data_IF_213626693909
#
_entry.id   IF_213626693909
#
_cell.length_a   1.000
_cell.length_b   1.000
_cell.length_c   1.000
_cell.angle_alpha   90.00
_cell.angle_beta   90.00
_cell.angle_gamma   90.00
#
_symmetry.space_group_name_H-M   'P 1'
#
loop_
_entity.id
_entity.type
_entity.pdbx_description
1 polymer ?
#
# COMPACT_ATOMS: atom_id res chain seq x y z
N UNK A 1 -16.70 -15.87 -1.39
CA UNK A 1 -15.87 -16.51 -0.98
C UNK A 1 -15.51 -15.05 0.37
N UNK A 2 -15.12 -15.52 1.35
CA UNK A 2 -15.34 -14.04 2.84
C UNK A 2 -13.81 -13.50 1.74
N UNK A 3 -13.61 -12.37 2.21
CA UNK A 3 -12.49 -12.03 1.82
C UNK A 3 -11.33 -12.14 2.69
N UNK A 4 -9.89 -11.82 2.06
CA UNK A 4 -8.88 -11.88 2.09
C UNK A 4 -7.59 -10.97 2.76
N UNK A 5 -6.63 -11.45 3.16
CA UNK A 5 -5.16 -10.59 2.59
C UNK A 5 -4.43 -11.37 1.78
N UNK A 6 -4.25 -10.79 0.26
CA UNK A 6 -2.94 -11.67 0.04
C UNK A 6 -1.34 -10.98 -0.32
N UNK A 7 -0.91 -12.36 0.20
CA UNK A 7 0.28 -12.54 0.33
C UNK A 7 1.43 -13.14 -0.91
N UNK A 8 1.35 -12.07 -2.03
CA UNK A 8 2.83 -12.94 -2.65
C UNK A 8 3.77 -12.97 -2.39
N UNK A 9 4.49 -14.61 -2.23
CA UNK A 9 5.45 -15.09 -1.52
C UNK A 9 6.39 -15.67 -2.36
N UNK A 10 8.00 -15.35 -1.94
CA UNK A 10 8.62 -16.04 -2.90
C UNK A 10 9.73 -16.70 -1.70
N UNK A 11 9.51 -16.50 -0.81
CA UNK A 11 10.72 -16.71 0.22
C UNK A 11 12.00 -16.04 0.48
N UNK A 12 12.18 -15.27 0.23
CA UNK A 12 13.11 -13.95 0.16
C UNK A 12 12.63 -13.54 1.95
N UNK A 13 13.78 -12.74 2.16
CA UNK A 13 13.34 -12.24 3.58
C UNK A 13 12.48 -10.89 3.67
N UNK A 14 12.39 -10.34 2.24
CA UNK A 14 10.99 -9.37 2.34
C UNK A 14 10.01 -10.12 2.70
N UNK A 15 9.71 -10.97 1.45
CA UNK A 15 8.26 -11.83 1.51
C UNK A 15 8.24 -12.41 3.28
N UNK A 16 8.91 -12.17 4.27
CA UNK A 16 8.89 -12.90 5.20
C UNK A 16 8.34 -11.42 6.27
N UNK A 17 9.12 -10.34 5.76
CA UNK A 17 8.40 -9.01 6.61
C UNK A 17 6.91 -8.99 6.11
N UNK A 18 6.96 -9.20 4.47
CA UNK A 18 5.35 -9.13 4.10
C UNK A 18 4.11 -9.75 4.86
N UNK A 19 4.59 -10.70 5.12
CA UNK A 19 4.27 -11.62 6.10
C UNK A 19 3.98 -11.23 7.54
N UNK A 20 4.97 -10.57 8.11
CA UNK A 20 4.61 -10.36 9.51
C UNK A 20 3.66 -8.78 9.28
N UNK A 21 3.61 -8.29 8.58
CA UNK A 21 3.05 -7.07 8.29
C UNK A 21 1.64 -7.44 8.00
N UNK A 22 1.13 -7.97 7.30
CA UNK A 22 -0.24 -8.92 6.70
C UNK A 22 -0.51 -10.08 8.32
N UNK A 23 0.27 -9.84 9.16
CA UNK A 23 -0.14 -10.74 10.34
C UNK A 23 -0.79 -9.30 11.04
N UNK A 24 -0.54 -8.00 10.95
CA UNK A 24 -1.00 -7.59 12.05
C UNK A 24 -1.54 -6.81 11.90
N UNK A 25 -1.78 -6.64 10.49
CA UNK A 25 -3.51 -6.16 9.83
C UNK A 25 -4.21 -7.31 9.61
N UNK A 26 -4.40 -8.34 9.47
CA UNK A 26 -5.00 -9.62 9.87
C UNK A 26 -5.58 -9.80 11.45
N UNK A 27 -4.73 -9.49 12.65
CA UNK A 27 -5.19 -9.51 13.75
C UNK A 27 -6.37 -8.46 14.32
N UNK A 28 -6.04 -7.39 13.47
CA UNK A 28 -7.22 -5.97 13.52
C UNK A 28 -8.49 -6.55 12.42
N UNK A 29 -8.08 -7.16 11.73
CA UNK A 29 -8.87 -7.03 10.29
C UNK A 29 -10.09 -8.22 10.22
N UNK A 30 -9.68 -9.18 11.18
CA UNK A 30 -10.07 -10.48 10.88
C UNK A 30 -10.04 -11.27 9.80
N UNK A 31 -9.24 -10.65 8.91
CA UNK A 31 -9.21 -11.46 7.80
C UNK A 31 -8.26 -12.17 7.53
N UNK A 32 -8.63 -13.98 6.76
CA UNK A 32 -7.18 -14.58 6.65
C UNK A 32 -6.52 -14.24 5.77
N UNK A 33 -5.50 -14.87 6.12
CA UNK A 33 -4.01 -14.97 5.18
C UNK A 33 -4.05 -15.90 3.68
N UNK A 34 -3.72 -15.00 2.85
CA UNK A 34 -3.67 -16.21 1.70
C UNK A 34 -2.10 -16.20 0.97
N UNK A 35 -0.62 -16.96 1.03
CA UNK A 35 0.12 -16.65 0.83
C UNK A 35 0.18 -17.40 -0.66
N UNK A 36 0.28 -16.73 -1.80
CA UNK A 36 0.36 -17.26 -3.21
C UNK A 36 2.06 -17.22 -3.43
N UNK A 37 2.58 -18.41 -3.86
CA UNK A 37 3.38 -18.61 -4.54
C UNK A 37 3.03 -19.05 -5.77
N UNK A 38 3.59 -18.68 -6.66
CA UNK A 38 3.29 -19.26 -8.44
C UNK A 38 5.14 -19.84 -8.70
N UNK A 39 4.34 -21.10 -9.35
CA UNK A 39 5.82 -21.64 -10.29
C UNK A 39 5.57 -21.80 -11.74
N UNK A 40 6.69 -21.66 -12.77
CA UNK A 40 6.14 -21.68 -13.64
C UNK A 40 5.52 -23.05 -14.18
N UNK A 41 5.59 -24.36 -13.83
CA UNK A 41 4.63 -25.30 -14.32
C UNK A 41 3.92 -25.91 -13.39
N UNK A 42 2.54 -26.79 -13.95
CA UNK A 42 2.32 -27.36 -12.59
C UNK A 42 2.93 -28.25 -11.83
N UNK A 43 3.48 -29.48 -12.98
CA UNK A 43 4.49 -30.02 -12.08
C UNK A 43 5.30 -29.57 -11.05
N UNK A 44 5.39 -28.67 -10.54
CA UNK A 44 5.62 -27.46 -9.64
C UNK A 44 4.95 -27.50 -8.15
N UNK A 45 3.78 -27.89 -8.76
CA UNK A 45 2.70 -27.01 -7.61
C UNK A 45 2.82 -28.13 -6.18
N UNK A 46 2.75 -29.35 -6.70
CA UNK A 46 2.76 -30.30 -5.56
C UNK A 46 3.93 -30.19 -4.70
N UNK A 47 5.48 -29.82 -4.84
CA UNK A 47 6.54 -29.63 -3.92
C UNK A 47 6.49 -28.74 -4.10
N UNK A 48 5.98 -26.94 -4.05
CA UNK A 48 6.04 -26.07 -3.36
C UNK A 48 4.91 -25.90 -2.78
N UNK A 49 4.00 -26.44 -2.70
CA UNK A 49 2.65 -26.26 -1.71
C UNK A 49 3.10 -27.39 -0.40
N UNK A 50 4.09 -28.11 -0.43
CA UNK A 50 4.01 -28.64 0.92
C UNK A 50 5.29 -27.25 1.53
N UNK A 51 6.37 -26.90 0.90
CA UNK A 51 7.10 -25.81 1.65
C UNK A 51 5.93 -25.00 1.44
N UNK A 52 5.68 -24.24 0.95
CA UNK A 52 4.69 -23.20 1.37
C UNK A 52 3.94 -23.65 2.74
N UNK A 53 3.47 -24.54 2.78
CA UNK A 53 2.24 -25.48 3.53
C UNK A 53 3.23 -24.94 5.25
N UNK A 54 4.32 -25.85 5.34
CA UNK A 54 4.83 -25.62 6.55
C UNK A 54 5.32 -24.30 7.01
N UNK A 55 5.29 -22.86 6.15
CA UNK A 55 5.58 -21.81 6.61
C UNK A 55 3.87 -20.93 7.15
N UNK A 56 2.74 -21.36 5.78
CA UNK A 56 1.64 -21.17 6.79
C UNK A 56 1.25 -22.27 7.96
N UNK A 57 1.47 -23.15 8.20
CA UNK A 57 1.15 -24.01 9.39
C UNK A 57 2.02 -23.59 10.63
N UNK A 58 3.25 -22.85 10.24
CA UNK A 58 3.81 -22.38 11.38
C UNK A 58 3.25 -20.87 12.09
N UNK A 59 2.84 -20.35 11.09
CA UNK A 59 2.20 -18.84 11.57
C UNK A 59 1.32 -19.49 12.31
N UNK A 60 0.40 -20.08 11.11
CA UNK A 60 -0.58 -20.81 12.29
C UNK A 60 -1.19 -21.19 13.21
N UNK A 61 0.05 -21.74 14.03
CA UNK A 61 0.09 -22.23 15.00
C UNK A 61 0.69 -21.16 16.34
N UNK A 62 1.67 -20.55 15.71
CA UNK A 62 2.71 -19.60 16.75
C UNK A 62 1.46 -18.51 17.07
N UNK A 63 0.81 -18.30 16.52
CA UNK A 63 -0.41 -16.62 16.26
C UNK A 63 -1.79 -17.60 16.12
N UNK A 64 -2.25 -18.34 16.55
CA UNK A 64 -3.39 -19.38 16.30
C UNK A 64 -4.46 -18.22 15.65
N UNK A 65 -3.50 -18.36 14.02
CA UNK A 65 -4.04 -17.52 12.86
C UNK A 65 -4.95 -18.17 11.88
N UNK A 66 -5.60 -17.93 10.91
CA UNK A 66 -5.80 -18.70 9.74
C UNK A 66 -4.77 -18.37 8.66
N UNK A 67 -4.02 -18.88 7.87
CA UNK A 67 -2.65 -18.91 7.19
C UNK A 67 -3.28 -19.57 6.62
N UNK A 68 -3.31 -19.75 4.68
CA UNK A 68 -3.81 -20.26 3.88
C UNK A 68 -2.87 -20.60 2.89
N UNK A 69 -2.17 -21.63 2.13
CA UNK A 69 -1.16 -21.83 1.66
C UNK A 69 -1.52 -22.10 0.21
N UNK A 70 -1.14 -21.17 -1.02
CA UNK A 70 -1.92 -21.06 -2.20
C UNK A 70 -0.76 -21.36 -3.33
N UNK A 71 -0.71 -22.63 -4.11
CA UNK A 71 0.57 -22.57 -4.97
C UNK A 71 -0.28 -22.55 -6.19
N UNK A 72 -0.25 -21.81 -7.06
CA UNK A 72 -0.46 -21.90 -8.44
C UNK A 72 0.54 -21.34 -10.25
N UNK A 73 0.09 -22.55 -10.79
CA UNK A 73 1.09 -22.38 -12.01
C UNK A 73 0.81 -21.32 -13.42
N UNK A 74 2.10 -20.69 -13.46
CA UNK A 74 1.61 -19.61 -14.52
C UNK A 74 2.68 -18.78 -14.45
N UNK A 75 2.13 -17.16 -15.15
CA UNK A 75 2.62 -15.82 -15.35
C UNK A 75 2.81 -15.10 -13.98
N UNK A 76 3.77 -14.84 -13.52
CA UNK A 76 3.67 -14.44 -11.80
C UNK A 76 2.86 -13.08 -12.15
N UNK A 77 2.54 -12.55 -12.96
CA UNK A 77 1.62 -11.23 -12.96
C UNK A 77 0.51 -11.40 -13.28
N UNK A 78 0.38 -12.06 -13.73
CA UNK A 78 -1.07 -12.95 -14.39
C UNK A 78 -1.63 -13.33 -13.28
N UNK A 79 -0.84 -14.18 -12.49
CA UNK A 79 -1.37 -15.34 -11.76
C UNK A 79 -1.79 -14.57 -10.53
N UNK A 80 -0.80 -14.00 -9.55
CA UNK A 80 -1.65 -12.83 -8.94
C UNK A 80 -2.55 -11.93 -9.27
N UNK A 81 -2.72 -11.41 -10.08
CA UNK A 81 -3.85 -11.05 -10.20
C UNK A 81 -4.94 -11.43 -10.75
N UNK A 82 -5.10 -12.76 -11.36
CA UNK A 82 -6.41 -13.72 -11.67
C UNK A 82 -6.57 -13.76 -10.07
N UNK A 83 -5.43 -14.76 -9.33
CA UNK A 83 -6.05 -15.50 -7.67
C UNK A 83 -6.35 -14.35 -6.86
N UNK A 84 -5.79 -12.85 -7.04
CA UNK A 84 -6.49 -11.92 -6.22
C UNK A 84 -7.98 -11.50 -6.86
N UNK A 85 -8.11 -11.52 -7.68
CA UNK A 85 -9.88 -11.77 -8.35
C UNK A 85 -10.80 -12.61 -7.56
N UNK A 86 -10.13 -13.73 -7.90
CA UNK A 86 -10.55 -14.89 -7.25
C UNK A 86 -10.87 -15.42 -6.15
N UNK A 87 -9.48 -15.03 -5.14
CA UNK A 87 -9.61 -14.57 -3.60
C UNK A 87 -10.80 -13.86 -2.65
N UNK A 88 -11.29 -13.11 -3.38
CA UNK A 88 -11.66 -11.67 -2.97
C UNK A 88 -10.91 -11.48 -2.14
N UNK A 89 -9.73 -10.78 -3.07
CA UNK A 89 -9.06 -10.08 -1.92
C UNK A 89 -9.11 -8.45 -1.74
N UNK A 90 -8.67 -8.48 -0.17
CA UNK A 90 -9.44 -7.03 0.16
C UNK A 90 -8.52 -6.26 0.00
N UNK A 91 -7.03 -6.25 0.45
CA UNK A 91 -5.88 -6.05 0.31
C UNK A 91 -4.65 -6.84 -0.12
N UNK A 92 -4.00 -6.63 -0.36
CA UNK A 92 -2.61 -6.91 -0.96
C UNK A 92 -1.03 -6.79 -0.10
N UNK A 93 -0.37 -7.61 0.35
CA UNK A 93 1.08 -6.67 1.31
C UNK A 93 2.13 -7.98 0.44
N UNK A 94 3.48 -7.07 -0.22
CA UNK A 94 4.22 -7.49 -1.26
C UNK A 94 5.39 -7.57 -0.61
N UNK A 95 6.35 -7.85 -0.69
CA UNK A 95 7.94 -7.33 -0.01
C UNK A 95 8.63 -7.58 -1.92
N UNK A 96 9.38 -6.19 -1.05
CA UNK A 96 9.96 -5.62 -2.86
C UNK A 96 11.31 -5.81 -2.43
N UNK A 97 12.39 -6.15 -3.10
CA UNK A 97 14.06 -5.85 -3.17
C UNK A 97 14.52 -4.74 -3.37
N UNK A 98 14.04 -3.38 -3.13
CA UNK A 98 14.65 -2.08 -4.02
C UNK A 98 13.51 -2.02 -5.40
N UNK A 99 14.28 -0.81 -5.73
CA UNK A 99 13.87 -0.16 -7.03
C UNK A 99 13.64 -0.84 -8.15
N UNK A 100 14.25 -1.61 -8.83
CA UNK A 100 14.08 -2.42 -9.67
C UNK A 100 12.83 -3.39 -9.75
N UNK A 101 13.00 -4.01 -8.25
CA UNK A 101 12.19 -4.89 -8.20
C UNK A 101 10.11 -4.43 -8.05
N UNK A 102 10.44 -3.23 -7.33
CA UNK A 102 9.41 -2.16 -7.39
C UNK A 102 8.82 -2.25 -8.32
N UNK A 103 9.34 -1.41 -9.92
CA UNK A 103 9.21 -1.44 -11.02
C UNK A 103 8.25 -2.37 -11.97
N UNK A 104 8.88 -3.64 -11.44
CA UNK A 104 8.33 -4.93 -11.12
C UNK A 104 6.83 -5.28 -10.85
N UNK A 105 6.74 -5.00 -9.41
CA UNK A 105 5.39 -5.06 -8.70
C UNK A 105 4.59 -4.14 -9.41
N UNK A 106 4.69 -2.57 -9.58
CA UNK A 106 4.00 -1.97 -10.50
C UNK A 106 3.73 -2.47 -11.87
N UNK A 107 3.57 -3.81 -12.50
CA UNK A 107 3.56 -3.76 -13.45
C UNK A 107 1.82 -5.09 -13.05
N UNK A 108 2.32 -5.32 -12.08
CA UNK A 108 1.41 -6.33 -11.53
C UNK A 108 -0.01 -5.29 -10.95
N UNK A 109 0.71 -3.85 -9.90
CA UNK A 109 -0.55 -3.16 -8.79
C UNK A 109 -1.42 -2.51 -10.17
N UNK A 110 -0.65 -1.91 -10.81
CA UNK A 110 -1.73 -1.05 -11.64
C UNK A 110 -2.73 -1.61 -12.51
N UNK A 111 -2.47 -3.28 -12.26
CA UNK A 111 -4.27 -3.97 -13.12
C UNK A 111 -5.23 -4.35 -11.82
N UNK A 112 -4.92 -3.58 -10.53
CA UNK A 112 -5.70 -3.80 -9.22
C UNK A 112 -6.41 -2.80 -9.06
N UNK A 113 -7.93 -2.38 -9.52
CA UNK A 113 -8.63 -1.12 -9.30
C UNK A 113 -8.74 -1.01 -8.32
N UNK A 114 -9.02 -2.44 -7.53
CA UNK A 114 -10.01 -2.28 -6.37
C UNK A 114 -9.22 -2.76 -5.30
N UNK A 115 -8.45 -3.55 -5.74
CA UNK A 115 -7.30 -3.91 -4.26
C UNK A 115 -5.85 -3.18 -4.01
N UNK A 116 -5.94 -2.66 -3.24
CA UNK A 116 -4.26 -1.68 -3.20
C UNK A 116 -3.56 -2.70 -2.66
N UNK A 117 -1.89 -2.33 -3.16
CA UNK A 117 -1.36 -2.93 -2.55
C UNK A 117 -0.26 -2.11 -1.05
N UNK A 118 0.14 -2.79 -0.48
CA UNK A 118 1.57 -2.45 0.60
C UNK A 118 2.49 -2.71 0.46
N UNK A 119 3.28 -2.05 0.38
CA UNK A 119 5.05 -2.67 -0.22
C UNK A 119 5.97 -2.43 1.00
N UNK A 120 6.14 -3.12 1.10
CA UNK A 120 7.03 -3.94 2.50
C UNK A 120 8.39 -4.02 2.01
N UNK A 121 9.80 -3.59 2.58
CA UNK A 121 11.34 -3.63 2.03
C UNK A 121 12.26 -4.17 3.41
N UNK A 122 11.47 -3.87 4.34
CA UNK A 122 12.37 -4.07 5.86
C UNK A 122 11.51 -4.50 6.69
N UNK A 123 12.06 -5.29 7.83
CA UNK A 123 11.56 -5.36 9.17
C UNK A 123 10.73 -4.41 9.54
N UNK A 124 9.55 -4.56 10.01
CA UNK A 124 8.69 -3.00 10.77
C UNK A 124 8.57 -3.30 12.07
N UNK A 125 8.67 -2.02 12.96
CA UNK A 125 8.57 -1.80 14.21
C UNK A 125 6.84 -1.78 13.79
N UNK A 126 5.87 -2.55 13.91
CA UNK A 126 4.32 -2.64 13.26
C UNK A 126 3.63 -3.06 14.91
N UNK A 127 2.64 -2.15 15.22
CA UNK A 127 2.06 -2.50 16.31
C UNK A 127 0.69 -1.60 15.69
N UNK A 128 0.97 -0.44 15.24
CA UNK A 128 -0.88 0.08 14.91
C UNK A 128 -0.03 1.39 13.77
N UNK A 129 -1.12 1.68 12.80
CA UNK A 129 -0.62 2.86 11.76
C UNK A 129 -1.47 4.20 12.65
N UNK A 130 -0.80 4.35 13.03
CA UNK A 130 -1.01 5.63 14.30
C UNK A 130 -0.34 7.09 13.38
N UNK A 131 0.16 6.62 12.59
CA UNK A 131 0.62 8.22 11.43
C UNK A 131 0.25 7.53 10.50
N UNK A 132 -0.39 8.24 9.37
CA UNK A 132 -0.52 7.59 7.78
C UNK A 132 0.28 9.01 7.22
N UNK A 133 1.13 9.00 6.34
CA UNK A 133 1.39 9.82 5.23
C UNK A 133 0.90 10.27 4.02
N UNK A 134 0.29 11.29 3.41
CA UNK A 134 -0.93 11.44 2.32
C UNK A 134 -0.13 12.84 1.67
N UNK A 135 0.73 12.14 0.60
CA UNK A 135 1.01 12.83 -0.28
C UNK A 135 -0.30 13.77 -1.14
N UNK A 136 -0.08 14.97 -1.42
CA UNK A 136 -1.26 15.00 -2.04
C UNK A 136 -0.35 16.17 -3.28
N UNK A 137 -1.56 16.32 -4.67
CA UNK A 137 -1.17 16.91 -6.00
C UNK A 137 -2.52 17.83 -6.48
N UNK A 138 -1.70 17.68 -7.71
CA UNK A 138 -2.95 18.51 -8.86
C UNK A 138 -4.18 17.58 -9.38
N UNK A 139 -3.61 16.52 -8.81
CA UNK A 139 -4.26 15.50 -10.05
C UNK A 139 -5.75 14.79 -8.56
N UNK A 140 -7.11 15.16 -9.74
CA UNK A 140 -8.60 14.82 -8.90
C UNK A 140 -7.95 13.21 -8.74
N UNK A 141 -7.53 12.44 -9.59
CA UNK A 141 -7.73 11.28 -9.44
C UNK A 141 -7.05 10.48 -7.89
N UNK A 142 -6.14 11.52 -7.69
CA UNK A 142 -5.20 11.04 -6.13
C UNK A 142 -6.44 10.99 -4.82
N UNK A 143 -7.79 11.63 -5.36
CA UNK A 143 -8.80 11.45 -4.33
C UNK A 143 -9.02 10.09 -3.70
N UNK A 144 -8.77 9.14 -4.98
CA UNK A 144 -9.01 7.75 -4.48
C UNK A 144 -8.18 7.36 -3.05
N UNK A 145 -7.65 7.91 -2.76
CA UNK A 145 -6.96 7.28 -1.54
C UNK A 145 -7.91 7.69 -0.48
N UNK A 146 -7.96 8.86 -0.36
CA UNK A 146 -8.68 9.41 1.23
C UNK A 146 -10.19 8.37 1.23
N UNK A 147 -10.43 7.60 0.84
CA UNK A 147 -11.74 6.31 1.36
C UNK A 147 -10.78 5.24 2.30
N UNK A 148 -9.38 4.77 1.34
CA UNK A 148 -8.32 4.26 2.06
C UNK A 148 -7.59 4.62 3.50
N UNK A 149 -8.04 5.86 3.58
CA UNK A 149 -7.43 6.67 4.75
C UNK A 149 -8.27 6.72 5.84
N UNK A 150 -9.31 7.05 5.41
CA UNK A 150 -10.66 6.52 6.41
C UNK A 150 -11.01 5.41 7.04
N UNK A 151 -10.83 4.59 6.21
CA UNK A 151 -10.94 2.89 6.21
C UNK A 151 -9.43 2.46 7.47
N UNK A 152 -8.26 2.73 6.89
CA UNK A 152 -7.21 2.59 8.00
C UNK A 152 -7.55 3.63 9.40
N UNK A 153 -7.84 4.55 9.51
CA UNK A 153 -8.20 5.53 10.57
C UNK A 153 -9.54 5.09 11.35
N UNK A 154 -10.52 4.06 10.59
CA UNK A 154 -11.50 3.42 11.73
C UNK A 154 -11.08 2.17 12.20
N UNK A 155 -9.62 1.74 11.68
CA UNK A 155 -9.19 0.64 12.51
C UNK A 155 -7.95 0.95 13.52
N UNK A 156 -7.59 2.30 12.87
CA UNK A 156 -6.34 2.44 13.74
C UNK A 156 -6.34 3.71 14.61
N UNK A 157 -7.56 4.71 14.82
CA UNK A 157 -7.18 5.99 15.17
C UNK A 157 -6.41 6.65 15.06
N UNK A 158 -5.56 6.76 13.42
CA UNK A 158 -4.60 7.05 12.87
C UNK A 158 -5.09 8.97 13.39
N UNK A 159 -3.50 9.25 13.42
CA UNK A 159 -3.34 11.06 13.02
C UNK A 159 -2.32 10.79 11.32
N UNK A 160 -3.69 11.97 10.35
CA UNK A 160 -3.33 12.24 9.04
C UNK A 160 -2.81 13.26 9.15
N UNK A 161 -1.27 13.41 8.19
CA UNK A 161 0.10 14.33 7.39
C UNK A 161 -0.40 13.79 6.07
N UNK A 162 -0.98 15.13 5.79
CA UNK A 162 -1.15 15.82 4.35
C UNK A 162 -0.08 16.33 4.05
N UNK A 163 0.75 16.34 2.73
CA UNK A 163 2.06 16.63 2.69
C UNK A 163 1.61 17.44 0.93
N UNK A 164 2.02 18.39 0.79
CA UNK A 164 1.97 18.57 -0.56
C UNK A 164 2.68 20.04 -1.16
N UNK A 165 2.84 19.72 -2.10
CA UNK A 165 3.95 21.34 -3.05
C UNK A 165 3.39 22.64 -2.80
N UNK A 166 4.06 23.25 -2.61
CA UNK A 166 3.84 25.09 -2.98
C UNK A 166 4.41 25.08 -4.11
N UNK A 167 2.96 25.51 -5.53
CA UNK A 167 3.46 25.41 -6.76
C UNK A 167 3.38 27.08 -6.88
N UNK A 168 3.74 27.70 -8.06
CA UNK A 168 3.53 29.31 -8.07
C UNK A 168 2.64 29.30 -9.45
N UNK A 169 1.96 28.39 -9.64
CA UNK A 169 1.16 28.21 -11.01
C UNK A 169 -0.21 27.82 -10.40
N UNK A 170 -0.85 29.14 -10.70
CA UNK A 170 -2.07 29.66 -9.93
C UNK A 170 -3.41 28.54 -9.84
N UNK A 171 -3.35 27.93 -11.19
CA UNK A 171 -4.34 27.06 -11.65
C UNK A 171 -3.90 25.86 -10.84
N UNK A 172 -2.63 25.16 -11.17
CA UNK A 172 -2.53 23.90 -10.06
C UNK A 172 -2.37 24.49 -9.10
N UNK A 173 -2.21 25.37 -7.97
CA UNK A 173 -2.55 26.09 -6.88
C UNK A 173 -3.91 25.69 -6.25
N UNK A 174 -4.30 26.42 -7.55
CA UNK A 174 -6.00 25.63 -7.11
C UNK A 174 -6.63 24.63 -7.31
N UNK A 175 -6.25 23.52 -8.00
CA UNK A 175 -6.22 22.28 -7.94
C UNK A 175 -6.19 21.49 -6.61
N UNK A 176 -4.71 21.80 -6.27
CA UNK A 176 -4.32 21.46 -4.98
C UNK A 176 -4.97 21.77 -3.72
N UNK A 177 -5.29 22.99 -3.59
CA UNK A 177 -6.13 23.60 -2.51
C UNK A 177 -7.99 22.66 -2.91
N UNK A 178 -8.33 22.56 -3.84
CA UNK A 178 -9.47 21.97 -4.10
C UNK A 178 -9.15 20.11 -4.04
N UNK A 179 -8.26 19.93 -3.62
CA UNK A 179 -7.81 18.55 -3.41
C UNK A 179 -7.82 18.35 -1.69
N UNK A 180 -6.91 19.15 -1.04
CA UNK A 180 -6.33 19.30 0.40
C UNK A 180 -8.30 19.53 1.55
N UNK A 181 -9.21 20.67 0.41
CA UNK A 181 -10.48 20.60 0.95
C UNK A 181 -11.27 19.66 0.78
N UNK A 182 -11.16 19.12 -0.38
CA UNK A 182 -11.79 17.46 -0.23
C UNK A 182 -11.92 16.68 1.02
N UNK A 183 -10.14 16.52 1.08
CA UNK A 183 -10.01 15.49 1.82
C UNK A 183 -9.92 15.61 3.35
N UNK A 184 -10.00 17.64 3.77
CA UNK A 184 -9.98 17.86 5.03
C UNK A 184 -11.84 17.57 5.39
N UNK A 185 -12.61 17.91 3.98
CA UNK A 185 -13.97 18.16 4.80
C UNK A 185 -14.40 16.35 4.92
N UNK A 186 -14.02 15.89 4.38
CA UNK A 186 -14.20 14.21 4.68
C UNK A 186 -13.22 13.77 6.14
N UNK A 187 -12.36 14.46 6.37
CA UNK A 187 -11.60 13.83 8.14
C UNK A 187 -12.86 14.49 8.81
N UNK A 188 -12.47 15.74 8.77
CA UNK A 188 -13.98 16.88 9.76
C UNK A 188 -15.02 16.12 9.99
N UNK A 189 -15.67 15.60 9.22
CA UNK A 189 -17.06 15.14 9.12
C UNK A 189 -16.85 13.59 10.05
N UNK A 190 -15.71 13.08 9.73
CA UNK A 190 -15.44 11.82 10.31
C UNK A 190 -14.45 11.87 11.64
N UNK A 191 -14.46 13.30 11.88
CA UNK A 191 -13.68 13.19 13.34
C UNK A 191 -12.12 13.10 13.15
N UNK A 192 -11.53 12.94 12.13
CA UNK A 192 -9.98 12.70 11.76
C UNK A 192 -9.10 13.46 12.33
N UNK A 193 -8.12 12.98 13.07
CA UNK A 193 -7.01 14.15 13.38
C UNK A 193 -5.96 14.31 12.43
N UNK A 194 -5.84 15.11 11.75
CA UNK A 194 -5.26 15.39 10.84
C UNK A 194 -4.27 16.89 10.62
N UNK A 195 -3.00 17.40 10.12
CA UNK A 195 -2.12 18.13 9.73
C UNK A 195 -1.72 18.09 8.63
N UNK A 196 -1.70 19.43 7.79
CA UNK A 196 -1.50 20.01 6.45
C UNK A 196 -0.18 20.81 6.89
N UNK A 197 0.82 19.95 5.51
CA UNK A 197 2.37 20.37 5.54
C UNK A 197 2.33 21.03 3.96
N UNK A 198 2.74 21.75 4.05
CA UNK A 198 3.33 22.45 2.79
C UNK A 198 5.03 22.12 2.77
N UNK A 199 5.48 21.98 1.35
CA UNK A 199 6.87 21.55 1.17
C UNK A 199 7.41 22.46 -0.11
N UNK A 200 8.44 22.86 -0.35
CA UNK A 200 9.07 23.44 -1.88
C UNK A 200 8.68 22.27 -2.97
N UNK A 201 8.07 22.77 -3.46
CA UNK A 201 8.17 22.04 -5.20
C UNK A 201 9.25 21.34 -5.88
N UNK A 202 10.26 22.00 -5.68
CA UNK A 202 11.71 22.14 -6.24
C UNK A 202 12.33 20.80 -5.08
N UNK A 203 12.56 19.42 -6.26
CA UNK A 203 13.07 18.41 -5.37
C UNK A 203 11.60 18.13 -4.49
N UNK A 204 10.64 17.87 -4.74
CA UNK A 204 9.06 17.45 -3.88
C UNK A 204 9.59 16.03 -3.30
N UNK A 205 10.33 14.97 -3.94
CA UNK A 205 10.33 13.59 -3.77
C UNK A 205 11.05 13.64 -2.81
N UNK A 206 12.25 14.31 -2.30
CA UNK A 206 13.55 14.74 -1.22
C UNK A 206 12.44 15.50 0.05
N UNK A 207 11.78 15.98 -0.47
CA UNK A 207 11.10 17.22 0.87
C UNK A 207 10.22 16.82 1.14
N UNK A 208 9.45 15.51 0.57
CA UNK A 208 8.28 14.74 1.54
C UNK A 208 9.37 13.80 2.37
N UNK A 209 10.59 12.81 1.78
CA UNK A 209 10.84 11.82 2.69
C UNK A 209 11.91 12.94 3.90
N UNK A 210 12.01 13.96 3.78
CA UNK A 210 12.74 14.84 4.79
C UNK A 210 11.60 15.00 5.71
N UNK A 211 10.43 15.72 5.24
CA UNK A 211 9.28 15.65 6.70
C UNK A 211 8.80 14.07 6.74
N UNK A 212 8.52 12.98 6.37
CA UNK A 212 8.30 11.73 6.62
C UNK A 212 9.54 11.40 7.12
N UNK A 213 10.69 11.91 7.89
CA UNK A 213 11.57 11.41 8.50
C UNK A 213 11.36 12.28 10.02
N UNK A 214 10.70 13.29 9.62
CA UNK A 214 10.43 13.95 11.35
C UNK A 214 9.28 13.76 11.71
N UNK A 215 8.06 12.94 11.10
CA UNK A 215 6.78 12.27 11.63
C UNK A 215 6.91 11.30 10.96
N UNK A 216 8.17 10.65 11.32
CA UNK A 216 8.01 8.97 11.63
C UNK A 216 6.56 8.07 10.94
N UNK A 217 5.90 8.14 9.55
CA UNK A 217 4.72 7.99 9.70
C UNK A 217 4.70 5.92 9.29
N UNK A 218 3.91 5.24 9.87
CA UNK A 218 3.97 4.41 9.80
C UNK A 218 3.60 3.17 8.66
N UNK A 219 2.75 4.10 7.11
CA UNK A 219 2.62 4.00 6.25
C UNK A 219 2.22 5.47 5.30
N UNK A 220 2.54 5.04 4.12
CA UNK A 220 2.53 6.69 3.02
C UNK A 220 1.62 6.17 1.99
N UNK A 221 0.13 6.58 2.24
CA UNK A 221 0.01 6.58 0.87
C UNK A 221 -0.19 7.00 -0.63
N UNK A 222 0.27 6.30 -1.75
CA UNK A 222 0.39 7.03 -2.65
C UNK A 222 -0.87 6.34 -4.17
N UNK A 223 -0.94 7.74 -5.37
CA UNK A 223 -1.65 6.57 -6.18
C UNK A 223 -0.24 5.81 -7.07
N UNK A 224 -0.55 4.31 -7.03
CA UNK A 224 0.44 3.96 -7.60
C UNK A 224 1.15 4.43 -9.01
N UNK A 225 0.64 5.22 -10.19
CA UNK A 225 1.37 5.85 -10.95
C UNK A 225 2.05 6.78 -10.76
N UNK A 226 1.56 7.62 -9.64
CA UNK A 226 2.84 8.83 -9.00
C UNK A 226 3.57 8.00 -7.73
N UNK A 227 4.11 7.09 -7.52
CA UNK A 227 4.64 5.96 -6.90
C UNK A 227 6.10 5.87 -7.37
N UNK A 228 6.00 5.52 -8.46
CA UNK A 228 6.93 5.34 -9.03
C UNK A 228 7.95 6.08 -9.78
N UNK A 229 7.29 7.37 -10.18
CA UNK A 229 7.62 8.66 -10.07
C UNK A 229 8.33 9.19 -8.67
N UNK A 230 8.27 9.30 -8.02
CA UNK A 230 8.47 9.56 -6.54
C UNK A 230 9.63 8.75 -6.12
N UNK A 231 9.37 7.64 -6.16
CA UNK A 231 10.94 6.72 -5.77
C UNK A 231 12.05 6.69 -6.68
N UNK A 232 11.66 7.48 -8.02
CA UNK A 232 12.95 7.50 -8.72
C UNK A 232 13.54 8.92 -8.70
N UNK A 233 12.85 10.00 -8.31
CA UNK A 233 13.47 11.59 -7.86
C UNK A 233 13.92 11.26 -6.69
N UNK A 234 14.15 10.67 -5.70
CA UNK A 234 15.20 10.96 -4.32
C UNK A 234 16.08 11.09 -4.68
N UNK A 235 17.37 11.92 -4.41
CA UNK A 235 18.41 11.92 -4.51
C UNK A 235 19.42 12.08 -3.26
N UNK A 236 18.66 12.17 -2.37
CA UNK A 236 19.14 12.21 -1.02
C UNK A 236 19.56 11.20 -0.60
N UNK A 237 20.80 10.54 -0.66
CA UNK A 237 21.23 9.01 0.00
C UNK A 237 20.07 8.72 1.50
N UNK A 238 20.31 9.42 2.46
CA UNK A 238 19.47 9.20 3.88
C UNK A 238 17.91 9.06 3.35
N UNK A 239 17.38 9.48 2.22
CA UNK A 239 15.79 9.48 1.92
C UNK A 239 15.82 7.84 1.21
N UNK A 240 16.34 7.79 0.45
CA UNK A 240 16.53 6.30 -0.41
C UNK A 240 16.66 5.58 0.59
N UNK A 241 17.68 5.54 1.81
CA UNK A 241 17.34 4.49 2.77
C UNK A 241 16.35 4.88 3.72
N UNK A 242 15.71 5.75 3.67
CA UNK A 242 13.97 6.28 4.62
C UNK A 242 12.87 5.63 3.90
N UNK A 243 12.77 5.43 2.50
CA UNK A 243 12.14 4.92 1.62
C UNK A 243 12.11 3.25 1.42
N UNK A 244 13.05 2.86 1.86
CA UNK A 244 12.92 0.84 2.46
C UNK A 244 12.23 1.12 3.89
N UNK A 245 12.46 1.91 4.58
CA UNK A 245 11.83 1.41 5.84
C UNK A 245 10.15 1.43 5.80
N UNK A 246 9.72 2.89 5.30
CA UNK A 246 8.29 3.07 5.36
C UNK A 246 7.77 2.14 4.34
N UNK A 247 6.34 1.45 5.25
CA UNK A 247 5.75 0.97 4.01
C UNK A 247 4.85 1.78 2.97
N UNK A 248 4.86 0.96 1.85
CA UNK A 248 3.94 2.17 0.55
C UNK A 248 3.12 1.71 0.59
N UNK A 249 1.54 2.28 0.72
CA UNK A 249 0.27 1.48 0.42
C UNK A 249 0.42 2.43 -0.99
N UNK A 250 0.18 1.09 -1.78
CA UNK A 250 -0.39 2.05 -3.20
C UNK A 250 -1.95 1.54 -3.90
N UNK A 251 -2.68 2.95 -4.41
CA UNK A 251 -3.52 2.82 -4.60
C UNK A 251 -3.71 3.36 -5.97
N UNK A 252 -4.86 2.71 -6.98
CA UNK A 252 -5.72 3.02 -8.15
C UNK A 252 -6.84 3.54 -8.30
N UNK A 253 -6.86 4.43 -9.19
CA UNK A 253 -8.09 5.80 -9.57
C UNK A 253 -8.88 4.60 -9.92
N UNK A 254 -10.25 4.47 -8.85
CA UNK A 254 -11.67 4.01 -9.11
C UNK A 254 -12.42 4.44 -10.31
N UNK A 255 -12.28 4.15 -11.48
CA UNK A 255 -13.22 4.75 -12.67
C UNK A 255 -14.51 4.33 -11.60
N UNK A 256 -15.53 3.77 -11.20
CA UNK A 256 -16.62 3.86 -11.11
C UNK A 256 -17.08 4.74 -9.96
N UNK A 257 -15.96 5.29 -9.46
CA UNK A 257 -16.35 6.77 -8.12
C UNK A 257 -16.25 7.85 -9.37
N UNK A 258 -15.56 8.10 -9.90
CA UNK A 258 -15.31 9.19 -11.22
C UNK A 258 -16.81 9.44 -12.26
N UNK A 259 -17.35 7.90 -12.07
CA UNK A 259 -18.00 8.53 -12.94
C UNK A 259 -19.87 8.51 -12.19
N UNK A 260 -19.75 8.91 -11.01
CA UNK A 260 -20.85 8.66 -10.40
C UNK A 260 -20.90 10.80 -10.09
N UNK A 261 -20.52 11.63 -9.91
CA UNK A 261 -20.32 12.92 -10.20
C UNK A 261 -20.87 13.34 -9.05
N UNK A 262 -19.86 13.70 -7.83
CA UNK A 262 -20.08 13.76 -6.84
C UNK A 262 -20.95 12.75 -5.70
N UNK A 263 -20.39 12.86 -4.85
CA UNK A 263 -21.25 12.44 -3.49
C UNK A 263 -21.95 10.69 -3.64
N UNK A 264 -21.03 9.64 -4.10
CA UNK A 264 -21.55 8.82 -3.20
C UNK A 264 -20.43 8.41 -1.75
N UNK A 265 -21.70 8.47 -0.68
CA UNK A 265 -21.07 8.29 0.63
C UNK A 265 -21.23 7.34 1.35
#
# INVERSE_FOLDING_TARGET
MEKCILVPFDFSNEANFAMDHAYELARITSLPIHLLYVVPTEKEIEEWHVELKKIADKYSKEHNYKVEAVVKAGNLFETIYNYGIEANAYLAVMGTHGIKTIKKAMKVITKFVKIPFILVQSPINFGSYDKICVPIDDDKKSRAKFLWVKYLNNLFESKVYIVYPEVADSARKAEINANIMFATSIFEKDAIDFEVKAVCETNFADNLYDVMGKIEPDVVLFMTYKYKKSITEIKRARNVELSKKIPIMCVNPRTDIVKLGGFAY
#
